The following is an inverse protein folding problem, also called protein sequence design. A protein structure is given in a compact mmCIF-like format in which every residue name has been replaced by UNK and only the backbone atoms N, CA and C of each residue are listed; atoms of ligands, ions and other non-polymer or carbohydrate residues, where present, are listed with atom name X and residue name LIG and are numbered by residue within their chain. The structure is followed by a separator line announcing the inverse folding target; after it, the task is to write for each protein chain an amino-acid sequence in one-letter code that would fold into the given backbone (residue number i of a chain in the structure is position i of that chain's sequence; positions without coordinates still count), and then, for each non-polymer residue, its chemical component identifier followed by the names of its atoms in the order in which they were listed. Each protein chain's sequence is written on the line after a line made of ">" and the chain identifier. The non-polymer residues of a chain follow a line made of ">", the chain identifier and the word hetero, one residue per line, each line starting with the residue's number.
data_IF_801776061496
#
_entry.id   IF_801776061496
#
_cell.length_a   1.000
_cell.length_b   1.000
_cell.length_c   1.000
_cell.angle_alpha   90.00
_cell.angle_beta   90.00
_cell.angle_gamma   90.00
#
_symmetry.space_group_name_H-M   'P 1'
#
loop_
_entity.id
_entity.type
_entity.pdbx_description
1 polymer ?
#
# COMPACT_ATOMS: atom_id res chain seq x y z
N UNK A 1 -24.89 9.63 -8.18
CA UNK A 1 -25.56 11.13 -8.08
C UNK A 1 -24.99 11.78 -9.22
N UNK A 2 -25.96 11.35 -10.70
CA UNK A 2 -25.69 12.21 -11.78
C UNK A 2 -26.88 11.56 -12.49
N UNK A 3 -28.23 12.41 -12.68
CA UNK A 3 -29.02 11.96 -13.49
C UNK A 3 -30.49 13.07 -13.31
N UNK A 4 -30.09 14.38 -13.22
CA UNK A 4 -31.17 15.41 -13.07
C UNK A 4 -30.75 16.57 -13.77
N UNK A 5 -30.75 16.65 -14.91
CA UNK A 5 -30.21 17.76 -15.97
C UNK A 5 -30.59 17.10 -17.41
N UNK A 6 -31.71 17.66 -17.30
CA UNK A 6 -32.20 17.02 -19.27
C UNK A 6 -33.78 17.61 -19.17
N UNK A 7 -34.43 18.32 -18.28
CA UNK A 7 -35.94 18.93 -18.57
C UNK A 7 -35.95 20.46 -18.68
N UNK A 8 -34.56 21.08 -18.98
CA UNK A 8 -34.75 22.31 -18.94
C UNK A 8 -34.20 22.79 -20.40
N UNK A 9 -34.26 22.04 -21.36
CA UNK A 9 -33.80 22.38 -23.12
C UNK A 9 -35.13 22.57 -23.64
N UNK A 10 -36.65 21.77 -23.01
CA UNK A 10 -37.55 21.72 -24.18
C UNK A 10 -38.76 22.82 -23.38
N UNK A 11 -38.46 23.80 -22.91
CA UNK A 11 -39.54 24.75 -22.39
C UNK A 11 -38.81 25.96 -23.09
N UNK A 12 -38.53 26.11 -24.31
CA UNK A 12 -37.91 27.55 -25.09
C UNK A 12 -38.24 27.34 -26.27
N UNK A 13 -38.71 26.70 -26.99
CA UNK A 13 -39.56 27.01 -28.16
C UNK A 13 -41.13 26.90 -28.67
N UNK A 14 -41.80 27.50 -27.64
CA UNK A 14 -43.30 28.02 -27.69
C UNK A 14 -43.31 29.62 -27.66
N UNK A 15 -42.46 30.27 -28.44
CA UNK A 15 -42.81 31.95 -28.01
C UNK A 15 -42.10 32.58 -29.56
N UNK A 16 -42.46 32.79 -30.53
CA UNK A 16 -42.52 33.04 -31.89
C UNK A 16 -43.43 33.49 -32.97
N UNK A 17 -43.64 34.93 -33.28
CA UNK A 17 -44.27 35.20 -34.34
C UNK A 17 -45.55 34.53 -34.19
N UNK A 18 -46.59 35.88 -33.56
CA UNK A 18 -47.85 36.60 -34.09
C UNK A 18 -47.99 37.25 -35.53
N UNK A 19 -49.32 36.60 -35.95
CA UNK A 19 -49.83 37.85 -37.17
C UNK A 19 -49.25 38.58 -37.84
N UNK A 20 -48.99 38.71 -39.38
CA UNK A 20 -49.86 40.29 -40.10
C UNK A 20 -51.13 39.44 -41.06
N UNK A 21 -52.03 40.35 -40.43
CA UNK A 21 -53.21 40.28 -41.43
C UNK A 21 -53.21 41.72 -42.49
N UNK A 22 -52.58 41.21 -43.58
CA UNK A 22 -53.10 42.33 -44.76
C UNK A 22 -54.16 42.41 -45.34
N UNK A 23 -55.18 43.32 -44.51
CA UNK A 23 -56.55 43.73 -45.09
C UNK A 23 -56.20 44.90 -46.38
N UNK A 24 -56.23 44.54 -47.66
CA UNK A 24 -56.36 45.14 -48.53
C UNK A 24 -57.68 46.14 -49.10
N UNK A 25 -58.55 46.61 -48.79
CA UNK A 25 -59.66 47.23 -49.32
C UNK A 25 -59.30 48.41 -49.87
N UNK A 26 -59.67 47.94 -51.55
CA UNK A 26 -59.81 49.41 -52.10
C UNK A 26 -60.30 49.43 -53.07
N UNK A 27 -61.13 50.46 -52.61
CA UNK A 27 -62.04 51.41 -53.28
C UNK A 27 -62.43 51.44 -54.70
N UNK A 28 -63.32 52.16 -55.02
CA UNK A 28 -64.17 53.06 -56.33
C UNK A 28 -64.41 52.21 -57.74
N UNK A 29 -65.30 52.53 -58.73
CA UNK A 29 -65.84 53.71 -58.55
C UNK A 29 -67.46 53.35 -58.64
N UNK A 30 -68.32 54.04 -58.13
CA UNK A 30 -69.90 54.01 -58.44
C UNK A 30 -69.93 54.82 -60.31
N UNK A 31 -70.39 55.07 -61.03
CA UNK A 31 -71.22 55.97 -61.86
C UNK A 31 -72.28 55.81 -62.16
N UNK A 32 -73.31 56.30 -61.97
CA UNK A 32 -74.60 56.40 -62.29
C UNK A 32 -74.96 57.04 -63.87
N UNK A 33 -76.22 57.32 -64.28
CA UNK A 33 -76.40 56.83 -65.75
C UNK A 33 -76.74 58.00 -66.35
N UNK A 34 -76.38 58.22 -67.56
CA UNK A 34 -76.94 58.99 -68.76
C UNK A 34 -77.99 58.56 -69.38
N UNK A 35 -79.57 58.74 -69.72
CA UNK A 35 -80.81 58.75 -69.96
C UNK A 35 -80.29 59.54 -71.31
N UNK A 36 -80.70 59.47 -72.29
CA UNK A 36 -81.30 59.73 -73.70
C UNK A 36 -81.42 58.59 -75.15
N UNK A 37 -82.54 59.30 -75.40
CA UNK A 37 -83.30 59.16 -76.81
C UNK A 37 -84.28 57.84 -77.15
N UNK A 38 -85.60 57.97 -76.63
CA UNK A 38 -86.29 57.08 -77.65
C UNK A 38 -86.48 56.64 -78.83
N UNK A 39 -87.21 55.73 -79.19
CA UNK A 39 -87.37 55.95 -80.53
C UNK A 39 -86.95 54.52 -81.86
N UNK A 40 -88.00 53.31 -81.53
CA UNK A 40 -88.23 52.83 -83.13
C UNK A 40 -88.64 51.20 -82.44
N UNK A 41 -89.50 51.56 -82.33
CA UNK A 41 -90.78 50.04 -81.91
C UNK A 41 -91.07 49.40 -83.35
N UNK A 42 -90.74 47.82 -83.04
CA UNK A 42 -91.96 47.03 -83.76
C UNK A 42 -91.14 46.24 -84.82
N UNK A 43 -89.87 46.24 -85.84
CA UNK A 43 -89.19 45.48 -86.42
C UNK A 43 -87.98 44.58 -85.92
N UNK A 44 -87.94 44.67 -84.89
CA UNK A 44 -86.36 44.10 -83.93
C UNK A 44 -86.94 42.89 -83.37
N UNK A 45 -88.13 42.78 -82.77
CA UNK A 45 -88.82 41.42 -82.31
C UNK A 45 -88.36 40.47 -82.65
N UNK A 46 -88.17 39.96 -83.92
CA UNK A 46 -87.71 39.09 -84.82
C UNK A 46 -86.62 38.80 -85.25
N UNK A 47 -85.40 39.81 -85.51
CA UNK A 47 -83.96 39.48 -85.41
C UNK A 47 -83.80 39.20 -83.96
N UNK A 48 -83.95 39.99 -83.05
CA UNK A 48 -83.30 39.54 -81.53
C UNK A 48 -83.91 38.29 -81.19
N UNK A 49 -84.42 37.49 -81.77
CA UNK A 49 -84.98 36.28 -81.75
C UNK A 49 -84.15 34.95 -81.81
N UNK A 50 -84.02 35.78 -83.63
CA UNK A 50 -82.69 34.86 -84.21
C UNK A 50 -81.40 34.95 -83.46
N UNK A 51 -80.91 36.69 -83.67
CA UNK A 51 -79.59 37.09 -82.77
C UNK A 51 -79.71 36.23 -81.38
N UNK A 52 -80.88 35.99 -80.15
CA UNK A 52 -80.65 35.43 -79.21
C UNK A 52 -80.44 33.87 -79.19
N UNK A 53 -81.11 33.56 -80.65
CA UNK A 53 -80.87 31.94 -80.43
C UNK A 53 -79.51 31.36 -81.05
N UNK A 54 -78.94 32.45 -81.75
CA UNK A 54 -77.68 32.09 -82.22
C UNK A 54 -76.66 32.28 -80.72
N UNK A 55 -76.88 33.61 -80.25
CA UNK A 55 -76.13 34.15 -79.50
C UNK A 55 -76.57 32.41 -77.87
N UNK A 56 -77.52 31.95 -77.64
CA UNK A 56 -77.74 30.83 -77.00
C UNK A 56 -77.28 29.33 -77.46
N UNK A 57 -77.03 29.31 -78.86
CA UNK A 57 -76.52 28.40 -79.18
C UNK A 57 -74.83 28.64 -79.17
N UNK A 58 -74.33 29.77 -79.68
CA UNK A 58 -72.94 29.99 -79.17
C UNK A 58 -72.44 29.41 -77.86
N UNK A 59 -73.27 30.05 -76.77
CA UNK A 59 -73.22 30.24 -75.63
C UNK A 59 -73.09 28.75 -75.33
N UNK A 60 -74.39 27.70 -75.67
CA UNK A 60 -73.78 26.17 -75.58
C UNK A 60 -72.63 25.86 -76.22
N UNK A 61 -71.78 25.66 -77.25
CA UNK A 61 -70.64 25.43 -77.63
C UNK A 61 -69.55 25.60 -77.13
N UNK A 62 -69.46 27.07 -76.36
CA UNK A 62 -68.64 27.66 -75.57
C UNK A 62 -68.96 26.80 -74.65
N UNK A 63 -69.69 26.91 -73.71
CA UNK A 63 -70.33 25.87 -72.61
C UNK A 63 -69.74 24.32 -72.36
N UNK A 64 -69.76 23.40 -73.58
CA UNK A 64 -69.43 22.29 -74.60
C UNK A 64 -67.77 22.50 -74.23
N UNK A 65 -67.36 23.06 -74.87
CA UNK A 65 -65.95 23.74 -74.99
C UNK A 65 -64.92 24.09 -73.89
N UNK A 66 -65.98 24.91 -72.87
CA UNK A 66 -64.97 24.74 -71.19
C UNK A 66 -65.57 23.29 -70.83
N UNK A 67 -66.40 22.65 -70.61
CA UNK A 67 -66.40 21.49 -70.40
C UNK A 67 -65.40 21.02 -71.00
N UNK A 68 -65.27 20.77 -71.82
CA UNK A 68 -64.30 19.57 -72.33
C UNK A 68 -62.68 19.96 -71.75
N UNK A 69 -62.62 21.58 -71.73
CA UNK A 69 -61.12 22.11 -71.49
C UNK A 69 -61.27 20.87 -70.21
N UNK A 70 -61.80 21.50 -69.06
CA UNK A 70 -62.29 21.34 -67.83
C UNK A 70 -61.60 19.77 -67.45
N UNK A 71 -62.46 18.89 -68.47
CA UNK A 71 -62.07 17.60 -68.09
C UNK A 71 -60.67 16.97 -68.93
N UNK A 72 -60.03 17.75 -69.67
CA UNK A 72 -58.39 17.88 -70.08
C UNK A 72 -57.81 17.87 -68.90
N UNK A 73 -57.52 19.42 -68.86
CA UNK A 73 -57.09 19.71 -66.89
C UNK A 73 -57.23 19.01 -65.87
N UNK A 74 -58.51 18.08 -65.26
CA UNK A 74 -58.80 17.26 -64.38
C UNK A 74 -58.12 16.36 -64.89
N UNK A 75 -57.92 15.39 -66.00
CA UNK A 75 -57.34 13.58 -66.50
C UNK A 75 -55.85 13.73 -66.28
N UNK A 76 -55.17 15.39 -66.93
CA UNK A 76 -53.79 15.66 -66.54
C UNK A 76 -53.60 16.23 -65.30
N UNK A 77 -54.15 16.74 -64.21
CA UNK A 77 -54.16 16.66 -62.83
C UNK A 77 -53.64 15.70 -62.16
N UNK A 78 -55.16 14.72 -63.07
CA UNK A 78 -55.01 12.87 -61.73
C UNK A 78 -53.84 12.37 -62.54
N UNK A 79 -53.21 12.23 -63.64
CA UNK A 79 -52.41 11.59 -64.18
C UNK A 79 -51.07 12.22 -63.28
N UNK A 80 -50.43 13.33 -63.37
CA UNK A 80 -49.25 14.24 -62.80
C UNK A 80 -49.60 13.84 -61.08
N UNK A 81 -50.59 13.82 -60.37
CA UNK A 81 -51.25 13.21 -58.98
C UNK A 81 -50.96 12.09 -59.04
N UNK A 82 -51.07 10.94 -59.82
CA UNK A 82 -50.58 9.61 -59.73
C UNK A 82 -49.19 9.72 -60.23
N UNK A 83 -48.71 10.02 -61.13
CA UNK A 83 -47.19 10.29 -61.29
C UNK A 83 -46.12 10.67 -60.13
N UNK A 84 -46.83 11.60 -59.34
CA UNK A 84 -45.69 12.47 -58.05
C UNK A 84 -46.73 11.56 -57.32
N UNK A 85 -47.42 10.30 -57.40
CA UNK A 85 -47.84 9.10 -56.14
C UNK A 85 -46.70 8.22 -55.93
N UNK A 86 -46.72 7.57 -57.43
CA UNK A 86 -45.57 6.75 -57.75
C UNK A 86 -44.12 7.07 -57.35
N UNK A 87 -43.88 8.03 -58.00
CA UNK A 87 -42.55 9.11 -57.75
C UNK A 87 -41.90 9.28 -55.88
N UNK A 88 -43.58 9.56 -55.27
CA UNK A 88 -43.07 9.17 -53.61
C UNK A 88 -42.72 7.70 -53.39
N UNK A 89 -43.64 6.53 -53.26
CA UNK A 89 -43.29 5.51 -53.17
C UNK A 89 -42.27 4.65 -53.78
N UNK A 90 -41.54 5.13 -55.00
CA UNK A 90 -40.10 4.73 -55.39
C UNK A 90 -39.47 5.25 -54.12
N UNK A 91 -39.31 6.73 -54.08
CA UNK A 91 -38.56 6.98 -53.18
C UNK A 91 -38.37 6.57 -51.96
N UNK A 92 -39.68 6.51 -51.12
CA UNK A 92 -39.54 5.96 -50.11
C UNK A 92 -39.44 4.39 -50.26
N UNK A 93 -39.40 3.40 -51.65
CA UNK A 93 -38.47 2.35 -51.32
C UNK A 93 -37.11 2.34 -51.25
N UNK A 94 -36.32 3.24 -52.45
CA UNK A 94 -35.13 3.44 -52.00
C UNK A 94 -34.34 3.99 -50.50
N UNK A 95 -35.12 4.90 -49.84
CA UNK A 95 -34.87 5.48 -48.71
C UNK A 95 -35.30 4.27 -47.86
N UNK A 96 -36.06 3.24 -47.36
CA UNK A 96 -36.07 2.02 -46.69
C UNK A 96 -34.75 1.16 -47.16
N UNK A 97 -34.50 0.70 -48.43
CA UNK A 97 -33.59 0.11 -49.04
C UNK A 97 -32.07 0.72 -48.77
N UNK A 98 -31.84 2.08 -48.53
CA UNK A 98 -30.30 2.55 -47.77
C UNK A 98 -30.42 2.63 -46.51
N UNK A 99 -31.43 2.81 -45.68
CA UNK A 99 -31.82 2.47 -44.09
C UNK A 99 -31.33 0.94 -43.49
N UNK A 100 -32.00 0.10 -44.47
CA UNK A 100 -31.59 -1.50 -44.40
C UNK A 100 -29.90 -1.50 -44.42
N UNK A 101 -29.45 -1.01 -45.53
CA UNK A 101 -27.86 -1.10 -46.24
C UNK A 101 -27.23 -0.70 -44.47
N UNK A 102 -27.88 0.73 -44.22
CA UNK A 102 -26.98 1.33 -43.46
C UNK A 102 -26.84 0.79 -41.60
N UNK A 103 -28.20 0.09 -41.55
CA UNK A 103 -28.48 -0.88 -40.51
C UNK A 103 -27.28 -2.33 -40.26
N UNK A 104 -27.34 -2.76 -41.73
CA UNK A 104 -26.62 -3.58 -41.72
C UNK A 104 -24.71 -3.89 -41.67
N UNK A 105 -24.78 -2.38 -41.79
CA UNK A 105 -23.09 -1.79 -41.92
C UNK A 105 -22.73 -1.52 -40.33
N UNK A 106 -23.91 -0.77 -39.42
CA UNK A 106 -23.57 -0.92 -38.34
C UNK A 106 -23.62 -2.04 -37.47
N UNK A 107 -24.10 -3.23 -37.97
CA UNK A 107 -24.03 -4.92 -37.02
C UNK A 107 -22.77 -4.97 -37.49
N UNK A 108 -22.65 -5.01 -38.54
CA UNK A 108 -20.94 -5.78 -39.16
C UNK A 108 -20.38 -5.10 -38.33
N UNK A 109 -20.00 -3.98 -38.01
CA UNK A 109 -19.24 -2.75 -37.27
C UNK A 109 -19.47 -3.37 -35.57
N UNK A 110 -20.40 -3.78 -35.21
CA UNK A 110 -20.56 -3.99 -34.03
C UNK A 110 -19.87 -5.21 -33.63
N UNK A 111 -20.09 -6.28 -34.45
CA UNK A 111 -19.69 -8.00 -34.42
C UNK A 111 -17.94 -7.55 -34.52
N UNK A 112 -17.49 -6.79 -35.24
CA UNK A 112 -16.05 -6.45 -35.30
C UNK A 112 -15.45 -5.70 -34.07
N UNK A 113 -16.12 -5.21 -33.52
CA UNK A 113 -15.99 -4.73 -32.15
C UNK A 113 -15.88 -5.71 -30.85
N UNK A 114 -16.85 -6.39 -30.67
CA UNK A 114 -17.60 -7.44 -30.21
C UNK A 114 -15.95 -8.32 -29.71
N UNK A 115 -15.63 -8.96 -31.40
CA UNK A 115 -14.49 -9.64 -31.86
C UNK A 115 -13.02 -9.21 -31.56
N UNK A 116 -12.70 -8.06 -31.89
CA UNK A 116 -11.75 -7.24 -31.18
C UNK A 116 -11.49 -7.60 -29.38
N UNK A 117 -12.93 -6.85 -28.83
CA UNK A 117 -13.13 -6.91 -27.23
C UNK A 117 -12.50 -8.28 -27.18
N UNK A 118 -13.28 -8.93 -27.23
CA UNK A 118 -12.80 -11.04 -27.06
C UNK A 118 -11.93 -11.66 -27.35
N UNK A 119 -10.89 -10.92 -28.57
CA UNK A 119 -9.43 -11.33 -28.44
C UNK A 119 -8.46 -10.89 -27.65
N UNK A 120 -8.74 -9.17 -27.42
CA UNK A 120 -8.23 -8.65 -26.47
C UNK A 120 -8.22 -9.17 -24.94
N UNK A 121 -9.40 -9.99 -24.37
CA UNK A 121 -9.76 -10.67 -23.30
C UNK A 121 -8.71 -12.11 -23.47
N UNK A 122 -9.21 -12.33 -24.41
CA UNK A 122 -8.19 -13.72 -24.55
C UNK A 122 -6.72 -13.77 -24.36
N UNK A 123 -6.34 -12.63 -25.12
CA UNK A 123 -4.74 -12.12 -24.60
C UNK A 123 -4.37 -11.75 -23.38
N UNK A 124 -5.67 -10.85 -22.92
CA UNK A 124 -5.11 -10.85 -21.23
C UNK A 124 -4.80 -11.94 -20.38
N UNK A 125 -6.13 -12.87 -20.23
CA UNK A 125 -6.26 -14.10 -19.53
C UNK A 125 -4.44 -14.78 -20.15
N UNK A 126 -4.21 -14.75 -21.04
CA UNK A 126 -3.00 -16.07 -21.40
C UNK A 126 -1.67 -14.85 -20.99
N UNK A 127 -1.83 -13.64 -21.08
CA UNK A 127 -0.48 -12.91 -20.60
C UNK A 127 -1.02 -12.84 -18.46
N UNK A 128 -1.93 -13.30 -17.82
CA UNK A 128 -2.35 -13.56 -16.42
C UNK A 128 -2.15 -15.03 -16.04
N UNK A 129 -2.11 -15.81 -17.22
CA UNK A 129 -2.10 -17.16 -17.04
C UNK A 129 0.08 -17.37 -17.14
N UNK A 130 0.64 -16.81 -18.32
CA UNK A 130 2.05 -17.12 -18.22
C UNK A 130 2.37 -16.33 -16.87
N UNK A 131 2.23 -14.79 -16.41
CA UNK A 131 2.92 -14.67 -15.11
C UNK A 131 2.66 -15.57 -14.08
N UNK A 132 1.43 -16.45 -14.07
CA UNK A 132 1.20 -17.37 -12.83
C UNK A 132 2.12 -18.10 -12.96
N UNK A 133 2.34 -18.80 -14.14
CA UNK A 133 3.46 -19.97 -14.46
C UNK A 133 5.01 -19.37 -14.21
N UNK A 134 5.43 -18.20 -14.53
CA UNK A 134 6.50 -17.64 -14.13
C UNK A 134 6.48 -17.67 -12.47
N UNK A 135 5.46 -17.12 -11.99
CA UNK A 135 5.44 -16.88 -10.21
C UNK A 135 5.41 -18.17 -9.31
N UNK A 136 5.35 -19.21 -10.63
CA UNK A 136 5.11 -20.60 -10.04
C UNK A 136 6.25 -21.39 -9.90
N UNK A 137 6.93 -21.23 -11.49
CA UNK A 137 8.52 -21.66 -11.29
C UNK A 137 9.88 -20.80 -10.27
N UNK A 138 9.01 -19.88 -10.45
CA UNK A 138 10.02 -18.75 -9.07
C UNK A 138 9.86 -19.95 -7.55
N UNK A 139 8.52 -19.64 -6.99
CA UNK A 139 8.08 -20.39 -6.09
C UNK A 139 8.97 -21.74 -5.98
N UNK A 140 8.53 -22.49 -6.63
CA UNK A 140 9.35 -23.65 -6.80
C UNK A 140 10.96 -23.74 -6.86
N UNK A 141 11.32 -23.07 -7.60
CA UNK A 141 13.10 -23.29 -7.30
C UNK A 141 13.30 -22.34 -5.90
N UNK A 142 12.45 -21.90 -5.46
CA UNK A 142 12.74 -21.23 -4.15
C UNK A 142 12.76 -22.20 -3.02
N UNK A 143 11.50 -23.10 -3.09
CA UNK A 143 11.12 -24.36 -2.36
C UNK A 143 12.36 -25.44 -2.39
N UNK A 144 13.10 -26.02 -3.81
CA UNK A 144 13.99 -26.22 -3.66
C UNK A 144 15.24 -26.10 -3.54
N UNK A 145 15.79 -24.59 -2.95
CA UNK A 145 16.55 -23.70 -2.78
C UNK A 145 16.65 -24.36 -1.00
N UNK A 146 15.29 -23.62 -0.56
CA UNK A 146 14.97 -24.05 1.19
C UNK A 146 15.24 -25.22 1.44
N UNK A 147 14.64 -26.42 0.70
CA UNK A 147 14.61 -27.49 0.98
C UNK A 147 15.98 -28.42 0.98
N UNK A 148 17.21 -27.50 0.48
CA UNK A 148 18.72 -28.05 0.09
C UNK A 148 19.20 -27.28 1.36
N UNK A 149 19.16 -26.16 1.69
CA UNK A 149 19.67 -25.37 2.78
C UNK A 149 18.68 -26.40 4.17
N UNK A 150 18.12 -26.64 4.38
CA UNK A 150 17.41 -27.62 5.40
C UNK A 150 18.10 -28.55 5.54
N UNK A 151 18.22 -29.34 4.77
CA UNK A 151 19.77 -30.32 4.84
C UNK A 151 20.85 -30.09 5.00
N UNK A 152 21.64 -29.35 4.52
CA UNK A 152 23.14 -29.05 5.29
C UNK A 152 22.56 -28.30 6.33
N UNK A 153 21.51 -27.73 6.62
CA UNK A 153 21.97 -27.55 8.71
C UNK A 153 21.18 -28.58 9.16
N UNK A 154 20.43 -29.56 9.20
CA UNK A 154 19.82 -30.93 9.49
C UNK A 154 21.01 -32.06 9.85
N UNK A 155 22.20 -31.81 8.78
CA UNK A 155 23.71 -32.62 8.64
C UNK A 155 24.65 -32.16 9.52
N UNK A 156 24.82 -30.96 9.41
CA UNK A 156 25.63 -30.03 10.75
C UNK A 156 25.21 -30.28 12.07
N UNK A 157 23.49 -30.10 12.38
CA UNK A 157 23.41 -30.35 13.72
C UNK A 157 23.91 -31.87 13.78
N UNK A 158 23.57 -32.91 13.17
CA UNK A 158 24.06 -34.53 13.57
C UNK A 158 25.37 -34.63 13.61
N UNK A 159 26.02 -33.87 13.20
CA UNK A 159 27.47 -33.82 13.02
C UNK A 159 28.33 -32.55 14.44
N UNK A 160 27.47 -32.22 14.56
CA UNK A 160 27.69 -31.49 15.93
C UNK A 160 27.68 -32.36 17.29
N UNK A 161 25.86 -32.70 17.04
CA UNK A 161 25.82 -33.79 17.94
C UNK A 161 27.36 -34.99 18.04
N UNK A 162 27.50 -35.53 17.41
CA UNK A 162 28.63 -36.21 16.59
C UNK A 162 30.03 -35.75 17.46
N UNK A 163 30.31 -33.84 18.08
CA UNK A 163 31.21 -33.48 17.77
C UNK A 163 32.76 -33.37 17.03
N UNK A 164 31.78 -33.68 15.82
CA UNK A 164 32.90 -33.56 14.38
C UNK A 164 32.93 -32.22 13.90
N UNK A 165 33.66 -31.29 14.58
CA UNK A 165 33.60 -29.43 14.63
C UNK A 165 34.02 -29.46 13.46
N UNK A 166 35.06 -30.13 13.08
CA UNK A 166 35.71 -30.19 10.93
C UNK A 166 35.03 -30.27 9.97
N UNK A 167 34.06 -31.17 10.20
CA UNK A 167 33.24 -31.33 9.28
C UNK A 167 31.79 -30.49 8.97
N UNK A 168 31.36 -29.90 10.45
CA UNK A 168 30.28 -28.60 10.59
C UNK A 168 31.02 -27.45 9.27
N UNK A 169 32.10 -27.48 10.06
CA UNK A 169 32.82 -25.72 9.66
C UNK A 169 32.92 -26.14 8.01
N UNK A 170 32.98 -27.26 7.51
CA UNK A 170 32.98 -27.37 5.93
C UNK A 170 31.55 -27.45 5.52
N UNK A 171 30.37 -28.00 6.34
CA UNK A 171 29.02 -27.52 5.93
C UNK A 171 28.62 -26.01 6.08
N UNK A 172 29.16 -25.62 7.17
CA UNK A 172 28.99 -23.93 7.08
C UNK A 172 29.60 -23.22 5.85
N UNK A 173 30.55 -23.64 5.48
CA UNK A 173 31.09 -22.96 4.03
C UNK A 173 30.50 -23.41 3.40
N UNK A 174 29.96 -24.53 2.85
CA UNK A 174 29.12 -24.86 1.41
C UNK A 174 27.31 -23.77 1.80
N UNK A 175 26.71 -23.93 2.52
CA UNK A 175 25.83 -23.38 3.50
C UNK A 175 26.06 -21.56 3.02
N UNK A 176 27.09 -21.44 3.41
CA UNK A 176 27.27 -19.94 2.94
C UNK A 176 27.25 -19.40 1.45
N UNK A 177 28.30 -20.29 0.96
CA UNK A 177 27.97 -20.53 -0.57
C UNK A 177 27.09 -20.80 -1.45
N UNK A 178 26.32 -21.38 -0.95
CA UNK A 178 24.68 -21.74 -1.08
C UNK A 178 23.70 -19.96 -1.10
N UNK A 179 23.71 -19.92 0.03
CA UNK A 179 23.40 -18.75 0.42
C UNK A 179 24.00 -17.45 -0.61
N UNK A 180 25.17 -17.18 -0.83
CA UNK A 180 25.80 -16.38 -1.25
C UNK A 180 25.36 -16.42 -2.93
N UNK A 181 24.97 -17.31 -3.60
CA UNK A 181 24.86 -17.81 -4.88
C UNK A 181 23.21 -17.48 -5.34
N UNK A 182 22.67 -17.34 -4.12
CA UNK A 182 21.32 -16.84 -4.37
C UNK A 182 20.76 -15.36 -3.99
N UNK A 183 21.54 -14.81 -3.47
CA UNK A 183 21.66 -13.20 -2.79
C UNK A 183 21.23 -12.37 -4.29
N UNK A 184 22.04 -13.24 -5.53
CA UNK A 184 21.23 -12.32 -6.85
C UNK A 184 19.65 -12.55 -7.07
N UNK A 185 19.40 -13.91 -6.81
CA UNK A 185 17.82 -14.08 -7.09
C UNK A 185 16.28 -14.21 -6.10
N UNK A 186 16.77 -13.08 -4.60
CA UNK A 186 16.08 -13.08 -3.79
C UNK A 186 15.46 -11.71 -3.95
N UNK A 187 14.09 -11.78 -3.55
CA UNK A 187 13.27 -10.56 -3.27
C UNK A 187 13.58 -10.13 -2.02
N UNK A 188 13.80 -8.30 -1.78
CA UNK A 188 14.37 -8.24 -0.49
C UNK A 188 13.69 -8.52 0.57
N UNK A 189 12.32 -8.80 0.54
CA UNK A 189 11.71 -9.30 1.54
C UNK A 189 12.28 -10.82 2.34
N UNK A 190 12.42 -11.52 1.38
CA UNK A 190 13.25 -12.73 1.89
C UNK A 190 14.37 -12.56 2.35
N UNK A 191 15.19 -11.72 1.99
CA UNK A 191 16.74 -11.62 2.57
C UNK A 191 16.67 -11.01 4.30
N UNK A 192 15.13 -10.79 4.61
CA UNK A 192 14.87 -10.28 5.91
C UNK A 192 15.05 -11.65 6.38
N UNK A 193 14.46 -12.68 6.04
CA UNK A 193 14.28 -14.03 6.77
C UNK A 193 15.72 -14.42 6.83
N UNK A 194 16.43 -14.91 5.54
CA UNK A 194 17.56 -15.38 6.02
C UNK A 194 18.40 -14.59 6.74
N UNK A 195 18.33 -13.28 6.69
CA UNK A 195 19.28 -12.89 7.88
C UNK A 195 18.94 -12.75 9.42
N UNK A 196 17.37 -12.88 9.72
CA UNK A 196 17.04 -13.51 11.15
C UNK A 196 17.79 -14.98 11.10
N UNK A 197 17.72 -16.48 10.12
CA UNK A 197 18.36 -17.60 10.25
C UNK A 197 19.40 -17.28 10.75
N UNK A 198 20.42 -16.48 9.80
CA UNK A 198 21.76 -16.55 9.93
C UNK A 198 22.35 -16.25 11.72
N UNK A 199 21.53 -15.01 12.13
CA UNK A 199 21.76 -14.42 13.26
C UNK A 199 21.34 -15.57 14.31
N UNK A 200 20.41 -16.16 14.35
CA UNK A 200 19.62 -17.39 15.10
C UNK A 200 21.17 -18.50 15.26
N UNK A 201 21.66 -18.70 13.94
CA UNK A 201 22.53 -19.84 14.05
C UNK A 201 24.15 -18.92 14.52
N UNK A 202 24.25 -17.75 14.24
CA UNK A 202 25.40 -17.30 15.28
C UNK A 202 25.10 -17.30 16.74
N UNK A 203 23.68 -16.90 16.77
CA UNK A 203 23.81 -17.12 18.53
C UNK A 203 23.58 -18.27 19.17
N UNK A 204 23.62 -19.38 18.37
CA UNK A 204 23.82 -21.00 19.01
C UNK A 204 24.95 -21.13 18.91
N UNK A 205 25.53 -20.92 17.82
CA UNK A 205 27.01 -20.83 17.97
C UNK A 205 27.85 -20.37 18.99
N UNK A 206 27.79 -19.43 19.23
CA UNK A 206 28.48 -18.80 20.46
C UNK A 206 27.68 -19.54 21.64
N UNK A 207 26.61 -19.78 21.74
CA UNK A 207 26.43 -20.74 23.15
C UNK A 207 27.07 -21.83 23.36
N UNK A 208 27.35 -22.71 22.00
CA UNK A 208 27.85 -23.81 22.06
C UNK A 208 29.39 -24.21 22.52
N UNK A 209 30.12 -22.68 21.99
CA UNK A 209 31.21 -22.01 22.75
C UNK A 209 31.24 -21.69 23.84
N UNK A 210 30.41 -21.12 24.49
CA UNK A 210 30.30 -20.83 26.33
C UNK A 210 30.22 -22.41 26.65
N UNK A 211 29.20 -23.17 26.33
CA UNK A 211 29.31 -24.46 26.45
C UNK A 211 30.51 -25.56 26.68
N UNK A 212 30.81 -25.38 25.99
CA UNK A 212 32.11 -26.39 26.24
C UNK A 212 33.37 -25.43 26.90
N UNK A 213 33.04 -24.44 26.66
CA UNK A 213 34.30 -23.36 27.81
C UNK A 213 33.96 -23.53 29.61
N UNK A 214 32.53 -23.88 29.33
CA UNK A 214 32.35 -23.72 30.92
C UNK A 214 32.77 -25.90 30.73
N UNK A 215 32.56 -26.61 30.22
CA UNK A 215 32.87 -28.19 30.18
C UNK A 215 34.09 -28.51 30.47
N UNK A 216 35.54 -28.14 29.74
CA UNK A 216 36.34 -27.61 29.74
C UNK A 216 36.84 -26.95 31.32
N UNK A 217 35.99 -25.72 32.31
CA UNK A 217 36.56 -25.41 33.10
C UNK A 217 36.23 -26.42 34.39
N UNK A 218 34.88 -26.51 34.12
CA UNK A 218 34.29 -28.19 35.14
C UNK A 218 35.40 -29.70 35.14
N UNK A 219 35.88 -29.88 34.17
CA UNK A 219 37.19 -30.84 33.83
C UNK A 219 38.25 -30.60 34.69
N UNK A 220 39.09 -29.37 34.52
CA UNK A 220 39.96 -28.49 35.72
C UNK A 220 39.29 -28.99 37.07
N UNK A 221 38.08 -28.55 37.13
CA UNK A 221 37.46 -28.19 38.58
C UNK A 221 38.07 -29.59 39.02
N UNK A 222 37.54 -31.22 38.23
CA UNK A 222 37.43 -32.39 38.49
C UNK A 222 38.68 -32.73 38.99
N UNK A 223 40.03 -32.28 38.08
CA UNK A 223 41.47 -32.49 38.42
C UNK A 223 42.14 -32.04 39.56
N UNK A 224 41.51 -30.32 39.95
CA UNK A 224 41.68 -30.18 40.87
C UNK A 224 41.42 -30.76 42.20
N UNK A 225 40.37 -30.75 42.19
CA UNK A 225 39.58 -31.41 43.41
C UNK A 225 40.30 -32.88 43.38
N UNK A 226 40.49 -33.56 42.17
CA UNK A 226 40.90 -35.36 42.07
C UNK A 226 42.54 -34.73 42.93
N UNK A 227 43.41 -33.92 42.59
CA UNK A 227 44.68 -33.38 42.72
C UNK A 227 44.88 -33.06 44.78
N UNK A 228 43.58 -32.61 45.09
CA UNK A 228 43.66 -31.53 46.54
C UNK A 228 43.00 -33.61 47.59
N UNK A 229 42.51 -33.98 47.11
CA UNK A 229 42.17 -35.12 47.56
C UNK A 229 43.65 -36.04 47.75
N UNK A 230 44.50 -36.51 46.74
CA UNK A 230 45.87 -36.65 46.95
C UNK A 230 46.50 -35.73 48.00
N UNK A 231 46.73 -35.04 47.97
CA UNK A 231 47.60 -33.90 48.86
C UNK A 231 47.26 -34.14 50.13
N UNK A 232 45.78 -34.15 50.59
CA UNK A 232 44.88 -34.59 51.78
C UNK A 232 45.48 -36.04 52.11
N UNK A 233 45.31 -37.13 51.53
CA UNK A 233 45.60 -38.49 51.82
C UNK A 233 47.25 -38.36 52.36
N UNK A 234 48.18 -37.88 51.21
CA UNK A 234 49.29 -37.64 51.69
C UNK A 234 50.01 -36.63 53.18
N UNK A 235 49.85 -36.08 53.16
CA UNK A 235 49.33 -35.24 54.91
C UNK A 235 48.86 -36.26 55.35
N UNK A 236 48.04 -37.05 55.22
CA UNK A 236 47.27 -37.86 56.63
C UNK A 236 48.45 -39.11 56.40
N UNK A 237 48.69 -39.53 56.05
CA UNK A 237 49.71 -40.45 55.81
C UNK A 237 51.24 -40.30 56.77
N UNK A 238 51.63 -38.50 56.20
CA UNK A 238 52.84 -38.27 56.76
C UNK A 238 52.47 -37.98 58.32
N UNK A 239 51.41 -37.49 58.90
CA UNK A 239 50.64 -37.70 59.43
C UNK A 239 51.12 -38.58 60.91
N UNK A 240 50.51 -39.76 60.17
CA UNK A 240 51.05 -40.96 60.94
C UNK A 240 52.27 -41.24 60.84
N UNK A 241 53.22 -41.01 60.56
CA UNK A 241 54.50 -41.39 60.49
C UNK A 241 55.06 -40.36 60.77
N UNK A 242 54.72 -39.67 61.93
CA UNK A 242 55.57 -38.41 62.83
C UNK A 242 56.06 -37.43 62.18
N UNK A 243 56.24 -37.11 60.68
CA UNK A 243 56.57 -36.22 60.18
C UNK A 243 55.33 -34.74 60.22
N UNK A 244 55.35 -34.35 61.07
CA UNK A 244 54.08 -33.20 61.61
C UNK A 244 54.53 -31.82 60.93
N UNK A 245 55.70 -31.41 60.38
CA UNK A 245 55.92 -30.50 60.11
C UNK A 245 55.74 -30.42 58.59
N UNK A 246 55.81 -31.39 57.66
CA UNK A 246 55.53 -32.02 56.14
C UNK A 246 54.21 -31.87 56.48
N UNK A 247 53.56 -32.28 57.12
CA UNK A 247 52.05 -32.77 57.07
C UNK A 247 51.17 -31.21 57.09
N UNK A 248 51.67 -30.52 58.27
CA UNK A 248 51.15 -29.02 58.02
C UNK A 248 51.36 -28.33 57.44
N UNK A 249 52.65 -28.34 55.90
CA UNK A 249 52.80 -27.29 55.32
C UNK A 249 52.11 -27.52 54.23
N UNK A 250 52.40 -28.94 53.86
CA UNK A 250 50.39 -29.96 52.54
C UNK A 250 49.40 -28.98 53.09
N UNK A 251 49.01 -29.31 54.17
CA UNK A 251 47.34 -28.51 55.04
C UNK A 251 47.25 -27.28 54.69
N UNK A 252 48.54 -26.50 55.37
CA UNK A 252 48.61 -25.08 54.60
C UNK A 252 48.37 -24.72 52.96
N UNK A 253 49.32 -25.54 52.45
CA UNK A 253 49.12 -25.15 50.62
C UNK A 253 47.66 -25.12 50.58
N UNK A 254 47.21 -26.64 50.86
CA UNK A 254 45.67 -26.71 50.85
C UNK A 254 44.65 -25.86 51.32
N UNK A 255 44.70 -25.07 52.35
CA UNK A 255 44.12 -23.98 52.89
C UNK A 255 44.00 -22.60 51.81
N UNK A 256 45.20 -22.73 51.09
CA UNK A 256 45.54 -21.55 50.36
C UNK A 256 44.99 -21.24 48.86
N UNK A 257 44.69 -23.25 48.65
CA UNK A 257 43.95 -23.21 47.43
C UNK A 257 42.58 -22.96 47.50
N UNK A 258 42.46 -24.08 48.85
CA UNK A 258 40.54 -24.20 49.35
C UNK A 258 40.37 -23.77 50.70
N UNK A 259 40.34 -21.98 50.75
CA UNK A 259 40.23 -21.69 52.42
C UNK A 259 38.88 -22.40 53.14
N UNK A 260 38.12 -22.87 52.57
CA UNK A 260 36.76 -23.76 53.36
C UNK A 260 36.82 -25.47 53.65
N UNK A 261 38.08 -25.45 52.92
CA UNK A 261 38.57 -27.33 53.22
C UNK A 261 38.48 -27.60 54.71
N UNK A 262 37.23 -28.16 55.56
CA UNK A 262 37.16 -28.16 56.34
C UNK A 262 38.10 -29.31 57.11
N UNK A 263 38.33 -30.18 56.64
CA UNK A 263 39.48 -31.49 56.40
C UNK A 263 41.10 -31.12 56.70
N UNK A 264 41.84 -30.12 56.19
CA UNK A 264 42.59 -29.52 56.41
C UNK A 264 42.79 -28.59 57.57
N UNK A 265 41.82 -28.13 58.09
CA UNK A 265 41.79 -27.27 58.86
C UNK A 265 41.76 -28.09 60.18
N UNK A 266 40.32 -29.04 60.25
CA UNK A 266 40.74 -30.01 61.30
C UNK A 266 41.52 -30.63 61.87
N UNK A 267 42.37 -30.89 60.68
CA UNK A 267 43.54 -31.89 60.86
C UNK A 267 44.74 -30.99 61.23
N UNK A 268 44.98 -29.63 60.71
CA UNK A 268 45.36 -28.61 61.17
C UNK A 268 46.12 -28.02 62.94
N UNK A 269 44.41 -28.46 63.39
CA UNK A 269 44.13 -28.51 64.75
C UNK A 269 44.40 -29.62 65.29
N UNK A 270 45.02 -30.87 65.06
CA UNK A 270 45.32 -31.74 65.61
C UNK A 270 46.24 -32.57 65.83
N UNK A 271 47.28 -31.66 64.55
CA UNK A 271 48.75 -32.07 64.86
C UNK A 271 49.55 -31.06 65.88
N UNK A 272 49.88 -32.09 66.54
CA UNK A 272 51.25 -31.13 67.64
C UNK A 272 51.88 -29.60 67.12
N UNK A 273 51.31 -28.91 67.39
CA UNK A 273 52.26 -27.81 67.48
C UNK A 273 53.97 -27.65 67.89
N UNK A 274 55.15 -28.18 67.29
CA UNK A 274 56.20 -27.95 67.38
C UNK A 274 56.77 -26.50 67.18
N UNK A 275 57.11 -26.04 68.38
CA UNK A 275 57.25 -24.83 68.83
C UNK A 275 58.95 -24.31 67.96
N UNK A 276 58.56 -24.05 67.16
CA UNK A 276 59.62 -23.64 65.81
C UNK A 276 59.75 -21.84 66.57
N UNK A 277 60.87 -21.65 66.84
CA UNK A 277 60.66 -19.81 67.31
C UNK A 277 60.88 -19.06 65.78
N UNK A 278 59.74 -18.15 66.37
CA UNK A 278 60.00 -17.51 65.07
C UNK A 278 60.42 -15.83 65.11
N UNK A 279 61.01 -15.67 63.76
CA UNK A 279 61.68 -14.92 63.34
C UNK A 279 60.66 -14.25 62.23
N UNK A 280 60.13 -12.98 63.01
CA UNK A 280 58.94 -12.60 62.23
C UNK A 280 59.16 -11.40 60.81
N UNK A 281 58.67 -11.64 59.93
CA UNK A 281 58.65 -10.95 58.82
C UNK A 281 57.42 -9.73 58.95
N UNK A 282 57.02 -8.22 58.66
CA UNK A 282 55.60 -7.77 58.31
C UNK A 282 55.37 -7.12 57.24
N UNK A 283 54.54 -7.53 57.15
CA UNK A 283 53.33 -7.45 55.82
C UNK A 283 53.18 -6.82 56.04
N UNK A 284 52.96 -5.71 55.30
CA UNK A 284 51.80 -4.30 55.18
C UNK A 284 50.77 -4.39 54.41
N UNK A 285 49.43 -3.56 55.50
CA UNK A 285 48.39 -3.60 54.99
C UNK A 285 48.00 -2.75 53.85
N UNK A 286 47.26 -2.84 52.76
CA UNK A 286 46.93 -1.79 51.41
C UNK A 286 45.23 -1.56 51.75
N UNK A 287 45.05 0.26 51.62
CA UNK A 287 44.19 0.92 51.97
C UNK A 287 42.91 0.56 51.03
N UNK A 288 41.73 0.69 51.97
CA UNK A 288 40.71 0.45 50.59
C UNK A 288 40.61 1.98 49.72
N UNK A 289 40.20 1.77 48.50
CA UNK A 289 39.82 2.66 47.54
C UNK A 289 38.02 2.85 47.75
N UNK A 290 37.16 4.09 48.10
CA UNK A 290 36.01 4.65 48.28
C UNK A 290 35.76 4.90 46.40
N UNK A 291 34.42 4.39 45.89
CA UNK A 291 34.37 5.02 45.03
C UNK A 291 33.18 6.47 44.77
N UNK A 292 33.88 6.95 44.41
CA UNK A 292 32.75 8.08 43.66
C UNK A 292 31.90 7.90 43.23
N UNK A 293 30.34 8.31 43.98
CA UNK A 293 29.53 8.09 42.52
C UNK A 293 29.22 9.57 42.28
N UNK A 294 28.93 9.50 41.37
CA UNK A 294 29.03 10.70 40.21
C UNK A 294 27.72 11.10 40.48
N UNK A 295 27.34 11.94 40.88
CA UNK A 295 25.66 13.32 41.33
C UNK A 295 25.27 13.00 40.10
N UNK A 296 23.91 11.99 39.88
CA UNK A 296 23.10 12.10 38.53
C UNK A 296 22.95 13.18 37.58
N UNK A 297 22.82 13.83 36.89
CA UNK A 297 22.95 15.10 36.33
C UNK A 297 21.52 15.15 35.91
N UNK A 298 20.57 16.04 36.11
CA UNK A 298 18.96 16.12 36.27
C UNK A 298 19.25 15.89 34.09
N UNK A 299 18.22 15.99 33.42
CA UNK A 299 18.33 15.48 31.65
C UNK A 299 18.09 17.34 31.57
N UNK A 300 19.07 17.20 30.79
CA UNK A 300 18.85 18.52 29.80
C UNK A 300 17.98 18.35 28.70
N UNK A 301 17.49 19.09 29.09
CA UNK A 301 15.63 19.86 27.92
C UNK A 301 16.65 20.66 26.95
N UNK A 302 16.85 20.39 25.46
CA UNK A 302 17.46 21.34 24.42
C UNK A 302 15.86 21.33 23.97
N UNK A 303 16.08 22.74 23.29
CA UNK A 303 14.98 23.79 22.52
C UNK A 303 14.60 22.97 21.45
N UNK A 304 13.92 22.73 20.91
CA UNK A 304 13.26 22.24 19.41
C UNK A 304 14.09 22.60 18.15
N UNK A 305 14.66 23.55 18.09
CA UNK A 305 15.37 23.98 16.68
C UNK A 305 16.97 22.80 16.62
N UNK A 306 17.43 22.53 17.60
CA UNK A 306 18.41 21.93 17.95
C UNK A 306 19.04 20.05 17.83
N UNK A 307 19.85 19.88 17.07
CA UNK A 307 20.14 18.69 17.09
C UNK A 307 20.14 17.72 18.47
N UNK A 308 19.34 16.63 17.87
CA UNK A 308 19.18 15.89 19.33
C UNK A 308 18.30 14.09 18.98
N UNK A 309 18.40 13.51 20.48
CA UNK A 309 17.60 12.46 20.53
C UNK A 309 16.30 12.92 21.13
N UNK A 310 15.04 12.51 19.68
CA UNK A 310 13.91 12.74 20.05
C UNK A 310 12.90 11.44 20.30
N UNK A 311 11.92 11.48 20.77
CA UNK A 311 11.16 10.01 20.65
C UNK A 311 9.71 10.08 19.55
N UNK A 312 9.29 9.59 19.19
CA UNK A 312 8.64 9.93 17.64
C UNK A 312 7.46 8.81 18.01
N UNK A 313 6.33 9.72 18.20
CA UNK A 313 5.14 8.53 18.23
C UNK A 313 4.23 8.24 17.02
N UNK A 314 4.11 9.21 16.75
CA UNK A 314 3.05 8.72 15.33
C UNK A 314 3.05 9.49 14.19
N UNK A 315 3.12 9.06 13.26
CA UNK A 315 3.37 10.02 11.81
C UNK A 315 2.01 9.81 11.20
N UNK A 316 1.79 11.07 11.06
CA UNK A 316 0.66 11.22 10.07
C UNK A 316 0.54 11.65 8.68
N UNK A 317 -0.32 11.57 7.63
CA UNK A 317 -0.04 12.31 6.24
C UNK A 317 -1.27 13.32 6.38
N UNK A 318 -1.16 14.49 5.62
CA UNK A 318 -1.91 15.81 5.44
C UNK A 318 -3.17 15.62 5.74
N UNK A 319 -4.14 14.16 5.06
CA UNK A 319 -5.18 14.18 5.18
C UNK A 319 -6.21 13.93 6.65
N UNK A 320 -4.49 13.40 7.66
CA UNK A 320 -5.18 13.38 8.59
C UNK A 320 -4.45 13.90 9.94
N UNK A 321 -4.77 15.59 9.25
CA UNK A 321 -3.44 16.58 9.80
C UNK A 321 -4.18 16.83 11.27
N UNK A 322 -6.08 16.52 11.43
CA UNK A 322 -6.68 16.84 12.79
C UNK A 322 -6.22 16.36 13.55
N UNK A 323 -5.91 14.60 13.51
CA UNK A 323 -5.91 13.26 14.34
C UNK A 323 -4.46 13.90 15.20
N UNK A 324 -3.38 14.47 14.21
CA UNK A 324 -2.04 14.85 14.91
C UNK A 324 -2.38 15.47 16.00
N UNK A 325 -3.19 16.88 15.83
CA UNK A 325 -3.34 18.06 16.92
C UNK A 325 -3.94 17.51 17.60
N UNK A 326 -5.10 16.38 17.31
CA UNK A 326 -6.06 15.54 18.92
C UNK A 326 -5.01 14.77 19.65
N UNK A 327 -4.06 14.18 19.01
CA UNK A 327 -3.11 13.42 19.59
C UNK A 327 -2.17 14.12 20.81
N UNK A 328 -1.89 15.36 20.03
CA UNK A 328 -0.85 16.61 20.54
C UNK A 328 -1.92 16.90 21.45
N UNK A 329 -2.76 17.57 21.60
CA UNK A 329 -3.88 17.95 22.60
C UNK A 329 -3.87 16.75 24.07
N UNK A 330 -3.84 15.70 23.73
CA UNK A 330 -3.96 14.59 24.64
C UNK A 330 -2.88 14.32 25.82
N UNK A 331 -1.42 14.58 24.89
CA UNK A 331 -0.30 14.63 25.24
C UNK A 331 0.11 15.40 25.76
N UNK A 332 -0.47 16.72 25.90
CA UNK A 332 -0.14 18.06 26.65
C UNK A 332 -0.70 17.98 27.93
N UNK A 333 -2.24 17.41 27.88
CA UNK A 333 -2.88 16.96 29.13
C UNK A 333 -2.49 16.12 30.13
N UNK A 334 -1.73 14.98 29.45
CA UNK A 334 -1.37 13.94 29.98
C UNK A 334 -0.22 14.19 30.27
N UNK A 335 0.62 15.77 30.70
CA UNK A 335 1.67 16.04 31.26
C UNK A 335 2.94 16.12 30.36
N UNK A 336 2.85 15.82 29.51
CA UNK A 336 3.67 15.66 28.41
C UNK A 336 4.01 16.82 27.14
N UNK A 337 4.34 18.41 28.48
CA UNK A 337 4.55 19.38 27.74
C UNK A 337 5.52 19.80 26.65
N UNK A 338 6.54 19.14 26.59
CA UNK A 338 7.24 18.80 25.24
C UNK A 338 7.12 18.12 24.06
N UNK A 339 5.78 17.70 24.46
CA UNK A 339 5.08 17.22 22.76
C UNK A 339 5.16 18.46 21.56
N UNK A 340 5.89 18.03 20.37
CA UNK A 340 5.53 19.13 19.31
C UNK A 340 4.94 18.21 18.39
N UNK A 341 4.65 19.34 17.12
CA UNK A 341 4.33 18.04 15.95
C UNK A 341 5.50 18.99 14.62
N UNK A 342 6.26 18.20 14.06
CA UNK A 342 7.27 18.59 13.00
C UNK A 342 6.17 18.33 11.45
N UNK A 343 6.58 19.00 10.81
CA UNK A 343 6.03 18.91 9.12
C UNK A 343 7.51 18.73 8.62
N UNK A 344 7.09 17.90 7.92
CA UNK A 344 8.43 17.26 7.01
C UNK A 344 8.10 17.03 5.51
N UNK A 345 8.24 17.46 4.32
CA UNK A 345 7.90 17.12 3.14
C UNK A 345 9.22 15.79 2.53
N UNK A 346 8.34 14.87 2.62
CA UNK A 346 8.88 13.55 2.02
C UNK A 346 8.93 13.28 0.92
N UNK A 347 9.55 13.11 -0.42
CA UNK A 347 8.89 12.43 -1.88
C UNK A 347 7.50 12.85 -2.19
N UNK A 348 7.41 14.50 -2.01
CA UNK A 348 6.29 15.27 -2.41
C UNK A 348 5.10 14.99 -1.68
N UNK A 349 5.23 14.80 -0.33
CA UNK A 349 4.10 14.40 0.49
C UNK A 349 4.80 15.13 2.08
N UNK A 350 3.28 15.28 2.47
CA UNK A 350 3.42 16.08 3.46
C UNK A 350 3.12 15.36 4.46
N UNK A 351 4.12 14.82 5.61
CA UNK A 351 3.75 14.60 6.71
C UNK A 351 3.91 15.34 7.78
N UNK A 352 3.02 14.98 8.85
CA UNK A 352 2.88 15.47 10.01
C UNK A 352 3.49 14.09 11.34
N UNK A 353 5.11 14.48 12.05
CA UNK A 353 5.79 14.02 12.62
C UNK A 353 5.41 14.07 14.16
N UNK A 354 4.74 13.72 15.06
CA UNK A 354 4.34 13.78 16.59
C UNK A 354 5.72 13.54 17.32
N UNK A 355 6.18 14.36 17.93
CA UNK A 355 7.86 13.96 18.39
C UNK A 355 7.32 14.60 19.94
N UNK A 356 8.07 13.72 20.93
CA UNK A 356 8.13 14.35 22.45
C UNK A 356 9.43 14.50 23.27
N UNK A 357 9.95 15.56 23.38
CA UNK A 357 11.32 16.27 23.84
C UNK A 357 12.47 16.26 23.15
N UNK A 358 13.11 17.11 23.17
CA UNK A 358 14.80 17.04 22.63
C UNK A 358 16.05 17.21 23.74
N UNK A 359 16.63 15.71 23.43
CA UNK A 359 17.10 15.35 24.95
C UNK A 359 18.93 15.00 23.96
N UNK A 360 19.67 15.50 24.46
CA UNK A 360 21.68 15.43 24.36
C UNK A 360 21.83 14.00 24.25
N UNK A 361 21.33 12.81 24.96
CA UNK A 361 21.60 11.64 25.44
C UNK A 361 20.67 10.72 24.95
N UNK A 362 20.93 9.72 24.24
CA UNK A 362 19.96 8.38 23.93
C UNK A 362 19.20 7.75 25.01
N UNK A 363 19.60 7.78 26.09
CA UNK A 363 19.41 7.04 27.27
C UNK A 363 18.23 7.82 28.16
N UNK A 364 18.00 9.77 27.92
CA UNK A 364 17.28 9.57 28.54
C UNK A 364 15.70 10.28 27.60
N UNK A 365 16.22 9.89 26.29
CA UNK A 365 14.79 9.80 25.22
C UNK A 365 14.39 8.22 25.20
N UNK A 366 15.28 7.16 25.49
CA UNK A 366 15.04 5.60 25.99
C UNK A 366 14.13 5.82 27.26
N UNK A 367 14.51 6.30 28.44
CA UNK A 367 13.80 6.38 29.84
C UNK A 367 12.29 7.10 28.97
N UNK A 368 12.10 8.32 28.68
CA UNK A 368 10.89 8.86 28.42
C UNK A 368 9.81 7.91 27.26
N UNK A 369 10.67 7.32 26.42
CA UNK A 369 10.02 6.76 25.86
C UNK A 369 9.35 5.27 26.66
N UNK A 370 9.93 4.80 27.36
CA UNK A 370 9.32 3.81 28.69
C UNK A 370 7.81 4.33 29.47
N UNK A 371 8.19 5.58 29.67
CA UNK A 371 7.05 6.31 30.18
C UNK A 371 6.14 6.81 29.95
N UNK A 372 6.32 6.27 28.40
CA UNK A 372 5.15 6.91 27.50
C UNK A 372 4.55 5.53 27.27
N UNK A 373 5.40 4.48 26.77
CA UNK A 373 4.74 3.49 26.85
C UNK A 373 3.88 3.03 27.96
N UNK A 374 4.37 3.30 28.96
CA UNK A 374 3.61 2.91 30.50
C UNK A 374 2.50 3.94 30.74
N UNK A 375 1.97 4.68 29.65
CA UNK A 375 0.71 5.79 30.15
C UNK A 375 -0.12 5.21 29.61
N UNK A 376 -1.45 4.92 30.36
CA UNK A 376 -2.77 4.32 30.08
C UNK A 376 -3.54 4.83 29.47
N UNK A 377 -3.13 6.62 29.06
CA UNK A 377 -3.61 7.23 28.10
C UNK A 377 -3.16 7.10 26.50
N UNK A 378 -1.93 6.44 26.23
CA UNK A 378 -1.59 5.99 25.01
C UNK A 378 -1.13 4.56 25.13
N UNK A 379 -2.15 3.15 25.03
CA UNK A 379 -2.34 2.43 25.44
C UNK A 379 -2.26 1.90 23.90
N UNK A 380 -1.31 1.00 23.50
CA UNK A 380 -0.66 0.52 22.61
C UNK A 380 -0.08 1.77 21.25
N UNK A 381 0.50 2.72 21.86
CA UNK A 381 1.78 3.31 21.04
C UNK A 381 2.82 3.06 21.73
N UNK A 382 3.26 2.57 20.74
CA UNK A 382 5.32 2.24 21.09
C UNK A 382 5.81 3.59 20.87
N UNK A 383 6.54 4.61 21.83
CA UNK A 383 7.83 5.52 21.35
C UNK A 383 8.83 4.90 20.64
N UNK A 384 9.17 5.33 19.36
CA UNK A 384 10.45 5.16 19.04
C UNK A 384 11.58 6.32 19.07
N UNK A 385 12.59 6.19 19.52
CA UNK A 385 13.83 7.12 19.60
C UNK A 385 14.73 7.24 18.27
N UNK A 386 14.34 8.57 18.08
CA UNK A 386 15.38 8.76 16.87
C UNK A 386 16.28 9.95 16.89
N UNK A 387 17.20 9.77 15.99
CA UNK A 387 17.77 11.24 16.00
C UNK A 387 17.20 11.92 15.19
N UNK A 388 16.89 13.38 15.88
CA UNK A 388 16.60 14.82 14.91
C UNK A 388 18.20 15.41 14.55
N UNK A 389 17.85 15.61 13.20
CA UNK A 389 18.85 16.51 12.78
C UNK A 389 18.38 18.29 12.91
N UNK A 390 19.76 18.85 12.94
CA UNK A 390 19.12 20.86 13.69
C UNK A 390 18.41 21.15 11.92
N UNK A 391 18.11 22.04 12.53
CA UNK A 391 17.31 22.98 10.96
C UNK A 391 18.26 23.54 10.42
#
# INVERSE_FOLDING_TARGET
>A
MRTTISYLLLALLLSGCQSVNIWSSKQRAVVEPTLVEETRIEDRQVEDKKVLAKKKAEKKAAKKKILARKKREETERRAKEKAAEQAAAEKLVAIKKLESQRLDKIRLEQLRIEQEESAKLIAELAAKQKLEREQDIKQEQQQKFVSKLSSILKNANEMLAGGDLQAVKQLMVKYQAAVDKQKSLVPEQQQVEQRKLLHELEVMTKQALVGKQILADLQQVEIVAAQLQRQLAEAELLAKYGEFVKAREIYQDILVLDPENNLATKALLTLPRTSIASSSSSIKKNKAVKSNQKKKKKPVLLSKKLAGWVVQIKTYKEKDRKDAYGLLGKLKKGGFKSAFIRKQNLAGRNLYRLRLGVYRDKSDAEKLSYRVSSSELLSGIKGRVTQQQAE
#
